data_IF_667740407438
#
_entry.id   IF_667740407438
#
_cell.length_a   1.000
_cell.length_b   1.000
_cell.length_c   1.000
_cell.angle_alpha   90.00
_cell.angle_beta   90.00
_cell.angle_gamma   90.00
#
_symmetry.space_group_name_H-M   'P 1'
#
loop_
_entity.id
_entity.type
_entity.pdbx_description
1 polymer ?
#
# COMPACT_ATOMS: atom_id res chain seq x y z
N UNK A 1 25.45 -26.88 14.17
CA UNK A 1 24.92 -26.44 13.84
C UNK A 1 24.66 -26.33 13.52
N UNK A 2 23.90 -25.83 13.22
CA UNK A 2 23.43 -25.21 13.34
C UNK A 2 23.09 -24.90 12.39
N UNK A 3 23.23 -24.82 12.25
CA UNK A 3 22.99 -23.56 11.32
C UNK A 3 21.77 -24.11 10.97
N UNK A 4 20.58 -24.87 10.22
CA UNK A 4 19.74 -24.42 10.36
C UNK A 4 19.36 -23.20 10.79
N UNK A 5 19.65 -22.65 11.68
CA UNK A 5 20.06 -21.52 12.19
C UNK A 5 20.21 -20.57 11.11
N UNK A 6 21.40 -20.63 10.76
CA UNK A 6 21.67 -19.50 10.09
C UNK A 6 20.59 -18.67 9.19
N UNK A 7 19.77 -19.57 8.54
CA UNK A 7 18.44 -18.71 8.04
C UNK A 7 17.76 -18.19 9.24
N UNK A 8 17.35 -18.77 10.43
CA UNK A 8 16.59 -18.83 11.61
C UNK A 8 17.08 -17.67 11.83
N UNK A 9 18.69 -17.76 12.15
CA UNK A 9 19.05 -16.47 12.87
C UNK A 9 19.51 -15.12 11.92
N UNK A 10 19.56 -14.70 10.88
CA UNK A 10 19.08 -13.94 9.63
C UNK A 10 18.06 -13.25 9.93
N UNK A 11 18.64 -11.65 10.90
CA UNK A 11 17.21 -10.68 11.28
C UNK A 11 16.50 -10.57 9.45
N UNK A 12 15.47 -9.89 9.59
CA UNK A 12 14.48 -9.60 8.54
C UNK A 12 15.07 -8.60 8.41
N UNK A 13 15.47 -7.95 6.96
CA UNK A 13 15.19 -6.72 6.25
C UNK A 13 14.71 -5.57 6.77
N UNK A 14 13.62 -5.97 7.40
CA UNK A 14 12.68 -5.11 7.52
C UNK A 14 11.57 -5.57 8.46
N UNK A 15 11.33 -4.77 9.76
CA UNK A 15 10.51 -5.18 10.59
C UNK A 15 9.50 -3.90 10.82
N UNK A 16 7.99 -4.37 10.58
CA UNK A 16 6.90 -3.78 10.98
C UNK A 16 6.79 -3.38 12.23
N UNK A 17 6.49 -2.15 12.58
CA UNK A 17 6.36 -1.76 14.05
C UNK A 17 4.83 -0.96 13.87
N UNK A 18 3.96 -0.81 12.89
CA UNK A 18 3.08 -0.41 13.02
C UNK A 18 2.55 -0.17 11.33
N UNK A 19 1.54 -0.38 11.52
CA UNK A 19 1.04 -0.18 10.14
C UNK A 19 -0.88 0.35 10.03
N UNK A 20 -1.38 1.83 9.38
CA UNK A 20 -2.45 1.57 9.09
C UNK A 20 -2.41 1.99 8.07
N UNK A 21 -4.52 2.32 7.94
CA UNK A 21 -4.48 2.53 6.78
C UNK A 21 -5.74 3.56 6.76
N UNK A 22 -5.56 4.95 5.56
CA UNK A 22 -6.59 6.16 5.96
C UNK A 22 -6.87 6.54 4.91
N UNK A 23 -6.83 7.83 4.99
CA UNK A 23 -7.40 8.80 3.83
C UNK A 23 -5.82 9.57 3.66
N UNK A 24 -5.58 10.21 2.65
CA UNK A 24 -4.65 11.18 1.94
C UNK A 24 -5.31 12.61 1.86
N UNK A 25 -4.91 13.40 2.50
CA UNK A 25 -5.70 14.65 1.94
C UNK A 25 -4.97 15.53 1.40
N UNK A 26 -4.95 16.80 0.52
CA UNK A 26 -3.58 17.40 -0.46
C UNK A 26 -3.14 17.95 0.97
N UNK A 27 -1.96 17.90 0.83
CA UNK A 27 -1.03 18.51 2.29
C UNK A 27 -1.01 20.39 1.69
N UNK A 28 -2.08 21.13 2.66
CA UNK A 28 -0.81 22.23 2.77
C UNK A 28 -0.30 22.59 4.05
N UNK A 29 0.25 23.66 3.84
CA UNK A 29 1.01 23.86 4.94
C UNK A 29 0.84 23.54 6.29
N UNK A 30 1.72 22.78 7.49
CA UNK A 30 1.51 22.46 8.51
C UNK A 30 0.17 21.79 8.64
N UNK A 31 -0.48 20.70 7.66
CA UNK A 31 -1.35 20.06 7.93
C UNK A 31 -0.84 18.81 7.58
N UNK A 32 -1.77 17.45 8.28
CA UNK A 32 -1.33 16.48 8.41
C UNK A 32 -1.83 15.81 6.82
N UNK A 33 -0.82 15.00 6.09
CA UNK A 33 -1.36 14.32 4.89
C UNK A 33 -1.78 13.31 4.78
N UNK A 34 -2.36 12.15 6.41
CA UNK A 34 -2.92 11.55 6.65
C UNK A 34 -4.06 11.17 8.09
N UNK A 35 -4.91 10.70 7.47
CA UNK A 35 -6.05 10.17 8.64
C UNK A 35 -6.12 8.90 8.41
N UNK A 36 -5.93 8.64 9.38
CA UNK A 36 -6.70 6.89 9.50
C UNK A 36 -8.03 7.13 9.70
N UNK A 37 -8.63 6.20 8.70
CA UNK A 37 -9.90 5.90 8.28
C UNK A 37 -10.44 4.38 7.23
N UNK A 38 -11.42 3.87 7.53
CA UNK A 38 -11.72 2.79 7.46
C UNK A 38 -12.84 2.84 5.89
N UNK A 39 -13.61 3.76 5.92
CA UNK A 39 -14.30 4.41 4.92
C UNK A 39 -13.25 5.45 4.08
N UNK A 40 -13.76 5.47 2.96
CA UNK A 40 -13.03 5.99 1.63
C UNK A 40 -13.82 6.63 0.93
N UNK A 41 -14.30 8.33 1.24
CA UNK A 41 -15.47 8.99 -0.12
C UNK A 41 -15.42 8.46 -1.16
N UNK A 42 -16.56 7.70 -2.19
CA UNK A 42 -16.52 7.85 -3.21
C UNK A 42 -16.61 9.48 -4.17
N UNK A 43 -15.45 10.06 -4.38
CA UNK A 43 -14.97 11.41 -4.73
C UNK A 43 -14.18 10.97 -5.37
N UNK A 44 -13.92 11.45 -6.81
CA UNK A 44 -12.84 11.55 -7.59
C UNK A 44 -11.58 12.17 -7.07
N UNK A 45 -10.58 11.75 -6.92
CA UNK A 45 -9.21 12.68 -6.78
C UNK A 45 -9.23 12.18 -4.86
N UNK A 46 -9.76 11.89 -4.27
CA UNK A 46 -9.85 11.26 -3.30
C UNK A 46 -8.76 10.11 -2.70
N UNK A 47 -7.77 10.17 -2.13
CA UNK A 47 -6.54 10.01 -1.39
C UNK A 47 -6.81 8.96 -0.98
N UNK A 48 -6.54 7.55 -1.00
CA UNK A 48 -6.32 6.74 0.36
C UNK A 48 -5.18 5.78 -0.14
N UNK A 49 -4.78 5.22 1.32
CA UNK A 49 -3.71 4.38 1.10
C UNK A 49 -3.05 3.78 2.45
N UNK A 50 -1.68 3.47 2.76
CA UNK A 50 -1.30 3.15 4.06
C UNK A 50 -0.04 3.90 4.14
N UNK A 51 0.12 3.88 5.38
CA UNK A 51 1.52 4.61 5.94
C UNK A 51 2.13 2.95 7.77
N UNK A 52 2.87 2.46 7.07
CA UNK A 52 3.87 1.35 7.38
C UNK A 52 5.10 2.36 8.62
N UNK A 53 5.06 1.91 9.61
CA UNK A 53 6.32 2.60 10.51
C UNK A 53 7.14 1.31 10.10
N UNK A 54 8.49 1.10 10.16
CA UNK A 54 9.65 0.04 10.00
C UNK A 54 10.57 0.16 11.02
N UNK A 55 10.95 -0.80 10.92
CA UNK A 55 12.91 -0.29 11.61
C UNK A 55 13.60 -1.10 10.52
N UNK A 56 14.51 -0.33 10.20
CA UNK A 56 15.23 -1.08 8.86
C UNK A 56 16.57 -0.37 8.47
N UNK A 57 17.46 -0.72 8.10
CA UNK A 57 18.95 -0.04 7.81
C UNK A 57 18.97 -0.06 6.16
N UNK A 58 17.93 -0.06 5.54
CA UNK A 58 17.21 0.41 4.20
C UNK A 58 17.05 1.47 4.22
N UNK A 59 17.28 1.90 3.16
CA UNK A 59 17.18 3.78 2.51
C UNK A 59 15.80 3.62 2.11
N UNK A 60 15.67 2.31 1.17
CA UNK A 60 14.38 2.17 0.17
C UNK A 60 14.25 0.57 0.18
N UNK A 61 13.17 0.81 0.00
CA UNK A 61 12.82 -0.52 0.26
C UNK A 61 11.26 -1.49 -1.52
N UNK A 62 11.40 -2.67 -1.49
CA UNK A 62 11.00 -3.14 -2.61
C UNK A 62 9.05 -2.89 -1.84
N UNK A 63 8.59 -2.53 -1.94
CA UNK A 63 6.81 -3.10 -1.73
C UNK A 63 6.28 -3.55 -2.95
N UNK A 64 5.45 -4.80 -2.49
CA UNK A 64 4.66 -5.62 -3.39
C UNK A 64 3.22 -5.30 -3.10
N UNK A 65 2.21 -4.61 -3.85
CA UNK A 65 0.85 -4.19 -3.09
C UNK A 65 0.05 -5.15 -4.24
N UNK A 66 -1.24 -5.31 -3.57
CA UNK A 66 -2.07 -6.28 -4.58
C UNK A 66 -4.07 -5.25 -3.87
N UNK A 67 -4.24 -4.52 -4.74
CA UNK A 67 -5.60 -4.13 -4.71
C UNK A 67 -6.39 -4.56 -5.59
N UNK A 68 -7.44 -4.93 -4.61
CA UNK A 68 -9.06 -6.19 -4.96
C UNK A 68 -10.16 -5.15 -4.68
N UNK A 69 -10.92 -4.93 -6.13
CA UNK A 69 -11.81 -4.43 -6.20
C UNK A 69 -13.04 -5.27 -5.52
N UNK A 70 -14.08 -4.62 -5.75
CA UNK A 70 -15.51 -5.61 -5.41
C UNK A 70 -16.17 -6.03 -6.84
N UNK A 71 -15.75 -4.56 -7.81
CA UNK A 71 -15.91 -5.14 -9.39
C UNK A 71 -14.85 -4.28 -10.14
N UNK A 72 -14.68 -4.65 -11.34
CA UNK A 72 -13.70 -3.97 -12.43
C UNK A 72 -14.08 -2.51 -12.47
N UNK A 73 -13.51 -1.67 -12.23
CA UNK A 73 -13.15 -0.16 -12.61
C UNK A 73 -13.18 0.23 -13.89
N UNK A 74 -13.81 1.58 -14.52
CA UNK A 74 -13.50 1.61 -15.73
C UNK A 74 -12.02 1.58 -16.30
N UNK A 75 -10.88 2.09 -15.56
CA UNK A 75 -9.73 1.96 -15.87
C UNK A 75 -8.97 1.95 -14.47
N UNK A 76 -7.85 1.23 -14.98
CA UNK A 76 -7.06 1.26 -13.79
C UNK A 76 -5.94 2.44 -14.00
N UNK A 77 -5.60 3.13 -14.80
CA UNK A 77 -4.95 4.29 -15.59
C UNK A 77 -3.66 3.85 -16.01
N UNK A 78 -2.76 4.69 -16.15
CA UNK A 78 -1.43 4.04 -16.81
C UNK A 78 -0.41 3.83 -15.11
N UNK A 79 0.29 3.56 -15.25
CA UNK A 79 0.99 3.15 -13.94
C UNK A 79 2.03 4.48 -13.55
N UNK A 80 2.58 4.92 -12.71
CA UNK A 80 3.63 6.02 -12.68
C UNK A 80 4.79 5.18 -13.38
N UNK A 81 5.36 5.90 -13.33
CA UNK A 81 6.99 5.70 -13.63
C UNK A 81 7.86 4.93 -12.61
N UNK A 82 8.39 3.50 -12.58
CA UNK A 82 9.08 2.86 -11.84
C UNK A 82 8.19 2.10 -11.12
N UNK A 83 6.73 1.83 -11.33
CA UNK A 83 5.87 1.34 -10.77
C UNK A 83 5.16 -0.08 -11.84
N UNK A 84 5.44 -1.36 -11.31
CA UNK A 84 5.26 -2.32 -12.42
C UNK A 84 3.78 -2.99 -12.10
N UNK A 85 2.92 -2.60 -12.66
CA UNK A 85 1.47 -3.23 -12.59
C UNK A 85 1.22 -4.43 -13.34
N UNK A 86 0.68 -4.92 -12.65
CA UNK A 86 -0.23 -6.17 -13.79
C UNK A 86 -1.63 -6.24 -13.33
N UNK A 87 -2.92 -6.73 -14.18
CA UNK A 87 -4.00 -6.78 -13.68
C UNK A 87 -4.43 -8.01 -13.97
N UNK A 88 -5.52 -8.16 -13.07
CA UNK A 88 -5.77 -9.74 -13.63
C UNK A 88 -7.22 -9.64 -14.66
N UNK A 89 -7.09 -11.15 -15.01
CA UNK A 89 -8.00 -11.12 -16.27
C UNK A 89 -9.42 -10.58 -15.91
N UNK A 90 -9.92 -10.71 -15.00
CA UNK A 90 -11.63 -10.03 -14.09
C UNK A 90 -11.47 -8.29 -14.12
N UNK A 91 -9.95 -7.49 -14.17
CA UNK A 91 -9.85 -6.35 -14.44
C UNK A 91 -10.23 -5.89 -12.78
N UNK A 92 -10.38 -6.82 -11.56
CA UNK A 92 -10.80 -6.76 -10.30
C UNK A 92 -9.51 -6.15 -9.33
N UNK A 93 -8.33 -6.78 -9.91
CA UNK A 93 -6.94 -6.60 -9.00
C UNK A 93 -5.96 -6.58 -9.88
N UNK A 94 -5.45 -5.23 -9.11
CA UNK A 94 -4.07 -4.67 -9.45
C UNK A 94 -2.83 -5.21 -8.71
N UNK A 95 -1.39 -5.85 -9.11
CA UNK A 95 -0.31 -6.00 -8.19
C UNK A 95 0.32 -5.41 -8.77
N UNK A 96 1.09 -4.54 -7.91
CA UNK A 96 2.12 -3.13 -8.43
C UNK A 96 3.52 -3.81 -7.40
N UNK A 97 4.13 -3.78 -8.43
CA UNK A 97 5.44 -3.32 -7.40
C UNK A 97 6.55 -2.69 -7.35
N UNK A 98 6.92 -1.66 -6.46
CA UNK A 98 7.43 -0.39 -6.76
C UNK A 98 8.92 -0.56 -5.60
N UNK A 99 9.91 0.63 -5.70
CA UNK A 99 10.62 0.39 -4.65
C UNK A 99 10.38 2.14 -3.87
N UNK A 100 10.27 2.25 -2.54
CA UNK A 100 9.69 3.49 -1.40
C UNK A 100 10.97 3.37 -1.16
N UNK A 101 11.03 4.74 -0.59
CA UNK A 101 12.02 5.66 0.27
C UNK A 101 11.75 5.36 1.22
N UNK A 102 12.49 5.12 2.50
CA UNK A 102 12.07 4.97 3.77
C UNK A 102 12.42 6.18 4.58
N UNK A 103 11.69 6.89 4.42
CA UNK A 103 11.87 8.54 5.51
C UNK A 103 11.34 8.23 6.89
N UNK A 104 11.92 8.36 7.86
CA UNK A 104 12.03 8.58 9.03
C UNK A 104 11.10 7.64 9.51
N UNK A 105 11.59 6.01 8.56
CA UNK A 105 11.12 5.00 9.60
C UNK A 105 10.31 4.87 9.03
N UNK A 106 9.68 5.22 8.17
CA UNK A 106 8.12 5.40 7.40
C UNK A 106 8.46 5.12 6.44
N UNK A 107 7.22 4.41 5.65
CA UNK A 107 6.73 3.93 4.19
C UNK A 107 5.36 4.42 4.19
N UNK A 108 5.08 4.82 3.27
CA UNK A 108 3.60 5.43 2.79
C UNK A 108 3.28 4.92 1.03
N UNK A 109 2.47 4.89 0.49
CA UNK A 109 1.81 4.53 -0.70
C UNK A 109 0.34 5.28 -0.21
N UNK A 110 0.05 5.80 -1.56
CA UNK A 110 -1.46 6.00 -1.93
C UNK A 110 -2.06 5.66 -2.78
N UNK A 111 -3.34 5.37 -3.02
CA UNK A 111 -4.30 5.66 -4.49
C UNK A 111 -5.21 6.71 -4.64
N UNK A 112 -5.89 6.38 -5.62
CA UNK A 112 -6.70 8.05 -5.65
C UNK A 112 -7.99 6.98 -5.98
N UNK A 113 -8.95 7.89 -5.99
CA UNK A 113 -10.36 7.43 -6.73
C UNK A 113 -10.31 7.81 -7.63
N UNK A 114 -10.96 6.85 -8.96
CA UNK A 114 -11.06 7.37 -10.36
C UNK A 114 -12.38 7.44 -10.49
N UNK A 115 -12.80 8.16 -11.64
CA UNK A 115 -13.62 8.06 -11.84
C UNK A 115 -14.12 6.72 -12.85
N UNK A 116 -15.54 6.45 -12.32
CA UNK A 116 -15.76 5.03 -12.44
C UNK A 116 -15.02 3.55 -11.79
N UNK A 117 -14.77 4.28 -10.84
CA UNK A 117 -14.89 3.13 -9.44
C UNK A 117 -16.09 2.43 -8.84
N UNK A 118 -15.88 1.39 -8.55
CA UNK A 118 -16.88 1.07 -8.20
C UNK A 118 -17.33 1.74 -6.53
N UNK A 119 -18.26 1.16 -5.95
CA UNK A 119 -18.91 1.60 -4.46
C UNK A 119 -18.42 0.12 -3.97
N UNK A 120 -18.00 -0.02 -2.73
CA UNK A 120 -18.21 -1.15 -1.91
C UNK A 120 -16.55 -1.75 -1.19
N UNK A 121 -16.83 -2.99 -0.88
CA UNK A 121 -15.54 -3.37 -0.37
C UNK A 121 -14.05 -3.80 -0.64
N UNK A 122 -13.34 -3.05 -0.10
CA UNK A 122 -12.14 -3.73 -1.39
C UNK A 122 -10.73 -3.87 0.06
N UNK A 123 -9.98 -4.35 -0.68
CA UNK A 123 -9.10 -5.26 0.10
C UNK A 123 -8.03 -5.29 -0.55
N UNK A 124 -6.52 -4.25 0.53
CA UNK A 124 -5.53 -4.03 0.03
C UNK A 124 -4.43 -5.01 0.88
N UNK A 125 -3.58 -5.57 0.41
CA UNK A 125 -2.80 -6.17 1.12
C UNK A 125 -1.25 -5.73 0.24
N UNK A 126 -0.37 -5.68 1.60
CA UNK A 126 0.98 -4.83 1.32
C UNK A 126 1.78 -5.53 1.85
N UNK A 127 2.95 -6.05 1.26
CA UNK A 127 4.26 -6.64 1.68
C UNK A 127 5.35 -5.65 1.28
N UNK A 128 6.72 -5.50 2.52
CA UNK A 128 7.71 -4.90 2.43
C UNK A 128 8.46 -5.68 2.79
N UNK A 129 9.36 -5.79 1.05
CA UNK A 129 10.55 -6.69 2.19
C UNK A 129 10.16 -8.50 2.14
N UNK A 130 10.73 -8.48 3.36
CA UNK A 130 10.93 -10.07 3.77
C UNK A 130 9.39 -9.87 4.63
N UNK A 131 9.09 -8.82 4.93
CA UNK A 131 8.33 -8.64 6.68
C UNK A 131 6.89 -9.64 6.28
N UNK A 132 5.88 -9.49 7.35
CA UNK A 132 4.79 -10.27 6.93
C UNK A 132 3.82 -8.97 6.39
N UNK A 133 3.11 -10.06 5.87
CA UNK A 133 1.75 -9.22 4.85
C UNK A 133 1.05 -8.61 5.61
N UNK A 134 0.59 -7.47 5.31
CA UNK A 134 -0.46 -6.39 6.05
C UNK A 134 -1.82 -6.30 5.15
N UNK A 135 -2.45 -6.73 5.64
CA UNK A 135 -3.87 -6.32 4.78
C UNK A 135 -5.01 -5.61 5.52
N UNK A 136 -5.70 -4.41 4.70
CA UNK A 136 -6.72 -3.73 5.13
C UNK A 136 -7.24 -3.86 4.60
N UNK A 137 -9.27 -4.23 4.89
CA UNK A 137 -10.60 -3.99 4.54
C UNK A 137 -10.66 -2.79 4.47
N UNK A 138 -11.79 -1.67 3.92
CA UNK A 138 -12.24 -0.86 3.63
C UNK A 138 -13.38 -1.01 2.83
N UNK A 139 -14.24 0.12 2.95
CA UNK A 139 -15.55 0.65 2.54
C UNK A 139 -15.29 1.68 1.67
N UNK A 140 -15.45 1.76 0.48
CA UNK A 140 -15.86 2.80 -0.69
C UNK A 140 -17.11 3.28 -0.69
N UNK A 141 -17.38 4.16 -0.56
CA UNK A 141 -18.92 4.86 -0.72
C UNK A 141 -19.17 6.21 -0.86
#
# INVERSE_FOLDING_TARGET
MTAPGAGAARAAAVTVLRADFGLFAPAGPGQPGFQPASTVPLKVDQGYGWVIRVQTSLRAVRVHEVLTLPAAPATWGDPEPGLKRQVSADERTATTETLLAVKDGTVSQSWAVAPGDPAGRYVLRVRIEDAPEQSFTFTVR
#
